data_IF_898129569308
#
_entry.id   IF_898129569308
#
_cell.length_a   1.000
_cell.length_b   1.000
_cell.length_c   1.000
_cell.angle_alpha   90.00
_cell.angle_beta   90.00
_cell.angle_gamma   90.00
#
_symmetry.space_group_name_H-M   'P 1'
#
loop_
_entity.id
_entity.type
_entity.pdbx_description
1 polymer ?
#
# COMPACT_ATOMS: atom_id res chain seq x y z
N UNK A 1 5.57 -14.04 -3.19
CA UNK A 1 3.97 -14.03 -2.33
C UNK A 1 3.31 -12.51 -2.62
N UNK A 2 2.07 -12.03 -3.13
CA UNK A 2 1.61 -11.04 -3.32
C UNK A 2 1.27 -10.41 -1.66
N UNK A 3 1.07 -9.22 -1.12
CA UNK A 3 0.81 -8.43 0.09
C UNK A 3 -0.41 -7.46 -0.18
N UNK A 4 -1.44 -7.59 0.07
CA UNK A 4 -2.36 -6.68 0.23
C UNK A 4 -2.51 -6.18 1.61
N UNK A 5 -3.47 -4.61 1.55
CA UNK A 5 -3.81 -3.94 3.29
C UNK A 5 -4.82 -3.00 2.43
N UNK A 6 -4.89 -2.66 3.77
CA UNK A 6 -5.58 -1.16 2.83
C UNK A 6 -5.31 0.27 4.12
N UNK A 7 -6.17 1.09 3.43
CA UNK A 7 -6.05 2.33 4.22
C UNK A 7 -6.98 3.25 4.07
N UNK A 8 -7.17 4.31 5.15
CA UNK A 8 -8.11 5.11 5.00
C UNK A 8 -7.70 6.84 4.71
N UNK A 9 -8.91 7.21 3.78
CA UNK A 9 -7.98 8.10 2.66
C UNK A 9 -9.45 9.40 3.17
N UNK A 10 -9.60 10.21 2.83
CA UNK A 10 -10.40 11.03 2.30
C UNK A 10 -11.17 10.85 1.11
N UNK A 11 -12.52 10.47 1.09
CA UNK A 11 -13.56 10.59 -0.26
C UNK A 11 -13.08 11.29 -1.06
N UNK A 12 -11.92 12.40 -1.53
CA UNK A 12 -11.89 12.70 -2.73
C UNK A 12 -10.24 12.06 -3.05
N UNK A 13 -9.59 11.10 -2.27
CA UNK A 13 -8.65 10.46 -2.84
C UNK A 13 -7.29 10.87 -2.28
N UNK A 14 -6.67 12.46 -2.18
CA UNK A 14 -5.30 13.06 -2.24
C UNK A 14 -4.56 12.61 -0.88
N UNK A 15 -5.39 12.47 0.59
CA UNK A 15 -5.07 12.78 1.39
C UNK A 15 -5.25 10.57 1.98
N UNK A 16 -4.00 10.21 2.62
CA UNK A 16 -4.22 9.20 3.83
C UNK A 16 -3.97 9.90 4.98
N UNK A 17 -4.93 9.13 5.73
CA UNK A 17 -4.74 9.40 7.77
C UNK A 17 -4.56 8.34 7.96
N UNK A 18 -4.62 7.04 7.57
CA UNK A 18 -4.28 5.93 8.20
C UNK A 18 -4.21 4.59 7.39
N UNK A 19 -2.97 3.99 7.45
CA UNK A 19 -2.95 2.79 7.08
C UNK A 19 -2.43 1.95 7.70
N UNK A 20 -3.40 0.73 7.59
CA UNK A 20 -3.39 -0.60 8.75
C UNK A 20 -2.18 -1.31 8.76
N UNK A 21 -1.89 -1.22 10.01
CA UNK A 21 -0.09 -2.40 9.76
C UNK A 21 -0.19 -3.93 9.44
N UNK A 22 -1.03 -4.17 9.24
CA UNK A 22 -1.26 -5.72 8.44
C UNK A 22 -1.34 -5.53 6.88
N UNK A 23 -0.34 -6.76 6.59
CA UNK A 23 -0.66 -6.89 5.64
C UNK A 23 -1.07 -8.92 5.42
N UNK A 24 -1.79 -8.61 4.30
CA UNK A 24 -2.29 -9.91 4.07
C UNK A 24 -1.82 -10.99 2.93
N UNK A 25 -1.49 -11.99 2.69
CA UNK A 25 -1.56 -12.56 1.59
C UNK A 25 -2.92 -13.04 0.41
N UNK A 26 -4.07 -12.74 0.99
CA UNK A 26 -5.28 -13.16 0.26
C UNK A 26 -6.21 -12.12 0.41
N UNK A 27 -6.77 -11.32 -1.03
CA UNK A 27 -7.40 -10.29 -0.88
C UNK A 27 -8.59 -10.34 -0.53
N UNK A 28 -9.57 -11.42 -0.18
CA UNK A 28 -10.68 -11.75 0.36
C UNK A 28 -10.50 -11.23 2.03
N UNK A 29 -10.17 -11.57 2.38
CA UNK A 29 -9.26 -11.47 3.48
C UNK A 29 -9.43 -10.22 4.16
N UNK A 30 -7.80 -9.81 3.46
CA UNK A 30 -7.97 -8.14 3.43
C UNK A 30 -9.29 -7.14 3.60
N UNK A 31 -10.14 -7.86 2.21
CA UNK A 31 -11.26 -6.85 2.25
C UNK A 31 -12.70 -6.88 3.39
N UNK A 32 -12.72 -8.11 3.92
CA UNK A 32 -12.84 -8.84 5.40
C UNK A 32 -12.63 -7.83 6.31
N UNK A 33 -11.76 -7.69 6.39
CA UNK A 33 -10.97 -7.16 7.48
C UNK A 33 -11.37 -5.53 7.23
N UNK A 34 -11.09 -4.84 6.14
CA UNK A 34 -11.21 -3.94 5.83
C UNK A 34 -12.80 -3.15 5.98
N UNK A 35 -14.22 -4.31 5.69
CA UNK A 35 -15.45 -4.10 5.78
C UNK A 35 -15.76 -3.85 7.47
N UNK A 36 -14.82 -4.44 8.74
CA UNK A 36 -15.11 -4.64 9.97
C UNK A 36 -14.55 -2.99 10.33
N UNK A 37 -13.87 -2.32 9.60
CA UNK A 37 -13.32 -0.85 10.24
C UNK A 37 -14.02 -0.37 10.13
N UNK A 38 -14.10 0.66 11.42
CA UNK A 38 -14.97 1.75 11.48
C UNK A 38 -14.41 2.90 10.74
N UNK A 39 -15.22 3.76 9.92
CA UNK A 39 -14.82 4.98 9.44
C UNK A 39 -15.45 6.12 9.61
N UNK A 40 -15.07 7.42 9.54
CA UNK A 40 -15.59 8.40 10.07
C UNK A 40 -16.26 8.99 8.63
N UNK A 41 -17.30 9.81 9.02
CA UNK A 41 -17.91 10.58 8.01
C UNK A 41 -16.83 10.97 6.46
N UNK A 42 -17.41 11.39 5.55
CA UNK A 42 -16.39 11.45 4.82
C UNK A 42 -14.92 11.07 4.45
N UNK A 43 -14.74 10.11 5.08
CA UNK A 43 -13.68 9.07 4.44
C UNK A 43 -14.25 7.61 4.21
N UNK A 44 -12.61 7.00 3.81
CA UNK A 44 -13.43 5.52 2.53
C UNK A 44 -12.06 4.77 2.87
N UNK A 45 -12.01 3.48 2.95
CA UNK A 45 -11.42 2.54 2.88
C UNK A 45 -10.75 2.32 1.29
N UNK A 46 -9.66 2.53 1.21
CA UNK A 46 -8.88 2.18 -0.18
C UNK A 46 -8.26 1.24 -0.04
N UNK A 47 -7.63 -0.19 -1.06
CA UNK A 47 -7.50 -1.73 -0.76
C UNK A 47 -5.75 -1.43 -2.13
N UNK A 48 -5.10 -1.41 -0.96
CA UNK A 48 -4.12 -1.87 -2.04
C UNK A 48 -3.31 -2.69 -2.29
N UNK A 49 -2.21 -2.89 -3.45
CA UNK A 49 -1.10 -4.41 -3.50
C UNK A 49 -0.01 -3.68 -3.23
N UNK A 50 0.87 -4.11 -2.78
CA UNK A 50 2.47 -4.39 -2.60
C UNK A 50 2.83 -4.63 -3.68
N UNK A 51 3.86 -3.43 -4.50
CA UNK A 51 4.22 -3.62 -6.26
C UNK A 51 5.42 -4.54 -5.58
N UNK A 52 5.54 -6.23 -6.74
CA UNK A 52 6.74 -6.67 -6.84
C UNK A 52 8.03 -5.73 -7.34
N UNK A 53 9.34 -5.54 -7.38
CA UNK A 53 10.02 -5.39 -8.24
C UNK A 53 10.12 -5.11 -9.46
N UNK A 54 9.91 -6.24 -10.05
CA UNK A 54 9.24 -6.30 -11.58
C UNK A 54 7.75 -5.71 -12.15
N UNK A 55 7.11 -5.53 -11.15
CA UNK A 55 5.90 -4.60 -11.26
C UNK A 55 6.39 -3.15 -11.17
N UNK A 56 7.42 -2.59 -10.46
CA UNK A 56 7.58 -1.27 -10.08
C UNK A 56 8.44 -0.85 -11.40
N UNK A 57 9.17 -1.88 -11.55
CA UNK A 57 10.44 -1.96 -13.11
C UNK A 57 9.12 -1.35 -14.08
N UNK A 58 8.49 -2.45 -14.30
CA UNK A 58 7.18 -2.12 -15.64
C UNK A 58 6.64 -0.81 -15.81
N UNK A 59 5.73 -0.75 -14.46
CA UNK A 59 5.49 0.38 -14.61
C UNK A 59 6.15 2.03 -15.14
N UNK A 60 7.27 1.96 -13.85
CA UNK A 60 8.39 3.04 -14.85
C UNK A 60 9.04 3.15 -16.67
N UNK A 61 8.77 2.06 -16.71
CA UNK A 61 9.05 1.47 -18.19
C UNK A 61 7.87 2.28 -18.78
N UNK A 62 6.92 1.58 -18.87
CA UNK A 62 5.41 1.94 -19.46
C UNK A 62 4.62 3.37 -19.43
N UNK A 63 5.70 3.81 -18.84
CA UNK A 63 5.51 5.37 -18.31
C UNK A 63 3.62 5.39 -17.79
N UNK A 64 3.08 4.84 -17.06
CA UNK A 64 1.60 4.54 -17.28
C UNK A 64 1.11 5.56 -15.99
N UNK A 65 0.67 6.63 -16.53
CA UNK A 65 0.00 7.87 -15.48
C UNK A 65 -1.37 7.37 -15.09
N UNK A 66 -2.10 7.83 -14.48
CA UNK A 66 -3.64 7.63 -14.21
C UNK A 66 -3.72 6.52 -13.14
N UNK A 67 -2.76 6.11 -12.33
CA UNK A 67 -2.50 4.90 -11.22
C UNK A 67 -2.51 5.97 -9.96
N UNK A 68 -2.77 5.12 -8.38
CA UNK A 68 -2.85 5.94 -7.46
C UNK A 68 -1.70 4.82 -6.80
N UNK A 69 -0.63 5.26 -6.30
CA UNK A 69 0.47 4.58 -5.66
C UNK A 69 0.65 5.64 -4.23
N UNK A 70 1.00 4.47 -3.81
CA UNK A 70 1.70 5.43 -2.26
C UNK A 70 2.58 4.49 -1.89
N UNK A 71 3.42 4.73 -0.65
CA UNK A 71 4.41 3.62 0.16
C UNK A 71 3.94 3.66 1.39
N UNK A 72 4.68 2.47 2.09
CA UNK A 72 4.79 2.45 3.35
C UNK A 72 6.35 1.96 3.68
N UNK A 73 6.63 2.29 4.87
CA UNK A 73 7.75 1.32 5.49
C UNK A 73 7.36 0.25 5.94
N UNK A 74 7.83 -0.71 5.82
CA UNK A 74 7.97 -2.04 6.54
C UNK A 74 8.80 -2.42 7.31
N UNK A 75 7.86 -3.19 8.09
CA UNK A 75 9.32 -3.71 9.17
C UNK A 75 9.19 -5.11 9.39
N UNK A 76 10.11 -5.83 10.37
CA UNK A 76 9.71 -6.89 10.22
C UNK A 76 10.34 -7.48 11.94
N UNK A 77 9.81 -8.32 12.50
CA UNK A 77 10.49 -7.74 13.66
C UNK A 77 11.28 -9.31 14.25
N UNK A 78 11.32 -10.68 13.58
CA UNK A 78 12.26 -11.38 13.13
C UNK A 78 12.17 -11.87 11.58
N UNK A 79 13.29 -12.83 11.76
CA UNK A 79 13.03 -13.05 9.73
C UNK A 79 12.12 -14.35 9.61
N UNK A 80 11.25 -14.64 10.29
CA UNK A 80 10.38 -15.63 10.41
C UNK A 80 9.17 -14.87 10.42
N UNK A 81 8.68 -14.05 10.56
CA UNK A 81 7.50 -13.53 10.95
C UNK A 81 7.44 -12.24 10.07
N UNK A 82 6.25 -12.18 8.96
CA UNK A 82 6.04 -11.72 7.65
C UNK A 82 5.96 -10.09 8.42
N UNK A 83 5.98 -8.90 7.21
CA UNK A 83 6.69 -7.86 7.50
C UNK A 83 5.12 -7.52 7.64
N UNK A 84 5.40 -5.98 8.31
CA UNK A 84 4.08 -4.80 8.52
C UNK A 84 4.20 -4.10 8.27
N UNK A 85 3.39 -2.72 7.99
CA UNK A 85 3.28 -1.53 7.86
C UNK A 85 3.32 -0.81 9.14
N UNK A 86 4.78 -0.39 9.26
CA UNK A 86 5.03 0.55 10.79
C UNK A 86 4.94 1.77 10.33
N UNK A 87 4.75 2.59 9.13
CA UNK A 87 4.82 3.81 8.91
C UNK A 87 3.86 3.92 7.26
N UNK A 88 3.05 4.74 6.92
CA UNK A 88 2.45 5.16 5.84
C UNK A 88 2.60 6.46 4.98
N UNK A 89 2.75 6.61 4.08
CA UNK A 89 3.09 8.14 3.74
C UNK A 89 1.54 8.60 3.47
N UNK A 90 1.06 9.80 3.88
CA UNK A 90 0.04 10.43 4.11
C UNK A 90 -0.59 10.98 2.50
N UNK A 91 0.17 10.34 1.66
CA UNK A 91 -0.47 11.06 0.34
C UNK A 91 -0.34 10.27 -0.77
N UNK A 92 -1.20 10.08 -1.67
CA UNK A 92 -1.48 9.70 -2.99
C UNK A 92 -1.00 10.11 -4.06
N UNK A 93 -0.21 9.78 -5.07
CA UNK A 93 0.78 9.85 -6.12
C UNK A 93 -0.23 9.40 -7.50
N UNK A 94 -0.13 10.15 -8.50
CA UNK A 94 -0.52 9.80 -10.11
C UNK A 94 0.81 9.68 -10.82
N UNK A 95 1.70 9.01 -10.00
CA UNK A 95 2.96 8.55 -10.97
C UNK A 95 4.37 8.44 -9.69
N UNK A 96 4.00 7.11 -10.16
CA UNK A 96 5.20 6.11 -9.42
C UNK A 96 6.57 6.84 -9.43
N UNK A 97 7.06 7.35 -10.34
CA UNK A 97 8.07 8.04 -10.25
C UNK A 97 8.22 8.97 -8.77
N UNK A 98 7.64 9.91 -9.30
CA UNK A 98 7.53 10.86 -8.02
C UNK A 98 7.27 9.96 -6.65
N UNK A 99 6.71 9.07 -6.67
CA UNK A 99 6.43 8.39 -5.01
C UNK A 99 7.84 7.76 -4.81
N UNK A 100 8.47 7.33 -5.46
CA UNK A 100 9.69 7.00 -5.21
C UNK A 100 10.77 7.98 -4.61
N UNK A 101 10.62 9.19 -5.23
CA UNK A 101 11.38 10.09 -5.20
C UNK A 101 11.24 10.98 -3.62
N UNK A 102 9.96 10.57 -3.52
CA UNK A 102 9.57 11.35 -2.36
C UNK A 102 9.94 10.13 -0.96
N UNK A 103 9.72 9.01 -1.14
CA UNK A 103 9.98 8.02 -0.12
C UNK A 103 11.74 8.14 0.07
N UNK A 104 12.62 8.25 -1.33
CA UNK A 104 13.81 8.48 -0.73
C UNK A 104 14.41 9.86 -0.37
N UNK A 105 13.51 10.82 -0.17
CA UNK A 105 13.84 12.25 0.26
C UNK A 105 13.68 12.14 1.65
N UNK A 106 12.59 11.11 2.25
CA UNK A 106 12.21 11.09 3.50
C UNK A 106 13.30 10.45 4.72
N UNK A 107 14.29 10.86 4.83
CA UNK A 107 15.33 10.51 5.34
C UNK A 107 15.07 9.51 7.00
N UNK A 108 14.52 8.56 6.69
CA UNK A 108 14.29 7.67 8.13
C UNK A 108 15.45 7.33 8.67
N UNK A 109 16.37 7.95 9.41
CA UNK A 109 17.64 7.03 10.44
C UNK A 109 16.66 6.77 11.13
N UNK A 110 16.86 5.65 10.77
CA UNK A 110 15.92 4.83 12.28
C UNK A 110 17.21 3.64 12.25
N UNK A 111 17.95 4.74 13.63
CA UNK A 111 19.00 3.75 14.46
C UNK A 111 18.56 2.21 14.79
N UNK A 112 20.02 1.61 14.19
CA UNK A 112 20.41 0.91 15.34
C UNK A 112 18.88 -0.78 15.64
N UNK A 113 18.27 -1.44 14.48
CA UNK A 113 18.45 -2.88 15.12
C UNK A 113 17.29 -3.65 14.28
N UNK A 114 16.18 -3.14 13.61
CA UNK A 114 15.67 -3.78 13.01
C UNK A 114 15.40 -3.50 11.33
N UNK A 115 15.51 -4.34 10.22
CA UNK A 115 15.34 -4.24 8.49
C UNK A 115 14.07 -3.07 8.41
N UNK A 116 14.33 -2.10 8.26
CA UNK A 116 13.32 -1.25 7.68
C UNK A 116 13.57 -1.38 6.09
N UNK A 117 11.85 -1.44 5.37
CA UNK A 117 12.43 -1.64 3.89
C UNK A 117 10.73 -0.83 3.25
N UNK A 118 11.05 0.00 2.10
CA UNK A 118 10.20 0.75 1.36
C UNK A 118 9.01 -0.37 0.56
N UNK A 119 8.15 -0.40 0.86
CA UNK A 119 7.07 -1.51 0.31
C UNK A 119 6.12 -0.23 -0.70
N UNK A 120 6.13 -0.04 -2.04
CA UNK A 120 5.48 0.89 -3.12
C UNK A 120 4.79 -0.05 -3.58
N UNK A 121 3.45 0.61 -3.20
CA UNK A 121 2.25 -0.16 -3.95
C UNK A 121 1.02 0.84 -4.46
N UNK A 122 0.69 -0.07 -5.04
CA UNK A 122 -0.63 0.68 -6.23
C UNK A 122 -2.29 0.31 -5.13
N UNK A 123 -3.10 1.63 -5.88
CA UNK A 123 -4.24 1.52 -4.95
C UNK A 123 -4.87 0.78 -6.14
N UNK A 124 -6.02 0.00 -5.23
CA UNK A 124 -6.83 -1.35 -6.45
C UNK A 124 -7.91 -0.25 -6.75
N UNK A 125 -8.91 -0.37 -8.24
CA UNK A 125 -9.92 0.65 -8.45
C UNK A 125 -10.62 -0.71 -8.15
N UNK A 126 -11.70 -0.36 -7.90
CA UNK A 126 -13.23 -1.23 -7.85
C UNK A 126 -13.13 -2.15 -8.95
N UNK A 127 -12.60 -1.93 -9.98
CA UNK A 127 -13.15 -3.03 -11.09
C UNK A 127 -11.62 -3.90 -11.04
N UNK A 128 -10.40 -3.77 -10.43
CA UNK A 128 -9.50 -4.19 -9.77
C UNK A 128 -9.56 -5.36 -8.81
N UNK A 129 -10.14 -4.73 -7.71
CA UNK A 129 -10.74 -5.48 -6.50
C UNK A 129 -11.54 -6.42 -6.97
N UNK A 130 -12.61 -6.33 -8.04
CA UNK A 130 -13.67 -7.59 -8.01
C UNK A 130 -13.05 -8.43 -8.94
N UNK A 131 -12.03 -8.10 -10.31
CA UNK A 131 -11.09 -9.00 -10.92
C UNK A 131 -9.96 -9.95 -9.76
N UNK A 132 -9.44 -8.97 -8.83
CA UNK A 132 -8.23 -9.64 -8.14
C UNK A 132 -9.32 -10.80 -7.31
N UNK A 133 -10.38 -9.83 -6.71
CA UNK A 133 -11.45 -11.21 -5.82
C UNK A 133 -11.67 -12.84 -6.63
N UNK A 134 -12.29 -12.57 -7.83
CA UNK A 134 -13.03 -13.60 -8.42
C UNK A 134 -11.66 -14.42 -8.87
N UNK A 135 -10.66 -14.25 -9.41
CA UNK A 135 -8.98 -15.09 -9.57
C UNK A 135 -8.92 -15.38 -8.54
N UNK A 136 -8.63 -15.53 -7.35
CA UNK A 136 -8.43 -16.20 -6.11
C UNK A 136 -9.55 -17.30 -5.50
N UNK A 137 -10.46 -17.25 -6.48
CA UNK A 137 -11.55 -18.15 -5.81
C UNK A 137 -11.00 -19.62 -6.72
#
# INVERSE_FOLDING_TARGET
>A
MERYGYLIADSGGDVIHHTHPVLYTDLAICVKQGIKQKVEKDKEIVYFKILRNSDVVKYLHDGVKDREYSFAYLQQASPLEPYCVYYGACKIYNDLFRCIMDAKSADLTVADCIKTKIGYFKLLTDDELVVDLHSAV
#
